data_IF_881243325319
#
_entry.id   IF_881243325319
#
_cell.length_a   1.000
_cell.length_b   1.000
_cell.length_c   1.000
_cell.angle_alpha   90.00
_cell.angle_beta   90.00
_cell.angle_gamma   90.00
#
_symmetry.space_group_name_H-M   'P 1'
#
loop_
_entity.id
_entity.type
_entity.pdbx_description
1 polymer ?
#
# COMPACT_ATOMS: atom_id res chain seq x y z
N UNK A 1 -119.88 19.25 26.43
CA UNK A 1 -118.45 18.98 25.98
C UNK A 1 -118.00 19.89 25.17
N UNK A 2 -117.48 20.92 26.11
CA UNK A 2 -115.52 20.73 26.15
C UNK A 2 -115.24 21.24 25.13
N UNK A 3 -114.30 21.85 24.62
CA UNK A 3 -113.05 22.70 26.06
C UNK A 3 -112.32 23.78 24.92
N UNK A 4 -111.43 24.36 25.64
CA UNK A 4 -110.58 25.18 24.71
C UNK A 4 -110.60 26.19 23.73
N UNK A 5 -110.75 27.24 24.46
CA UNK A 5 -109.88 28.56 23.16
C UNK A 5 -109.02 29.78 24.36
N UNK A 6 -108.19 29.42 25.18
CA UNK A 6 -107.56 30.38 25.53
C UNK A 6 -105.92 30.04 25.73
N UNK A 7 -105.19 30.03 24.46
CA UNK A 7 -104.04 29.62 24.40
C UNK A 7 -103.13 31.48 23.48
N UNK A 8 -102.69 32.21 24.35
CA UNK A 8 -102.11 33.30 23.48
C UNK A 8 -100.66 32.85 23.17
N UNK A 9 -100.36 32.80 22.25
CA UNK A 9 -99.20 31.86 21.27
C UNK A 9 -97.76 33.32 21.42
N UNK A 10 -98.59 34.54 21.67
CA UNK A 10 -97.66 35.39 21.51
C UNK A 10 -96.64 35.51 22.87
N UNK A 11 -96.20 34.70 23.69
CA UNK A 11 -95.91 34.36 24.83
C UNK A 11 -94.39 33.41 24.55
N UNK A 12 -94.77 32.91 23.23
CA UNK A 12 -93.63 31.53 22.84
C UNK A 12 -92.24 32.28 22.24
N UNK A 13 -92.05 33.15 22.01
CA UNK A 13 -91.01 33.76 21.73
C UNK A 13 -89.57 33.52 22.10
N UNK A 14 -89.16 31.61 21.61
CA UNK A 14 -87.96 30.57 22.18
C UNK A 14 -86.74 31.73 21.67
N UNK A 15 -86.21 32.88 22.26
CA UNK A 15 -84.57 33.07 22.04
C UNK A 15 -83.72 32.28 21.40
N UNK A 16 -83.80 31.94 20.22
CA UNK A 16 -82.93 30.85 19.47
C UNK A 16 -82.11 30.76 19.27
N UNK A 17 -81.10 32.50 19.63
CA UNK A 17 -80.06 32.82 19.48
C UNK A 17 -78.77 32.87 20.93
N UNK A 18 -79.95 32.26 21.78
CA UNK A 18 -78.90 31.96 23.09
C UNK A 18 -78.75 30.50 23.52
N UNK A 19 -78.64 29.60 22.80
CA UNK A 19 -78.49 28.65 22.71
C UNK A 19 -77.84 27.33 21.27
N UNK A 20 -76.82 28.59 20.71
CA UNK A 20 -76.03 27.69 20.04
C UNK A 20 -74.47 28.59 20.42
N UNK A 21 -74.36 27.84 21.25
CA UNK A 21 -72.91 27.68 22.02
C UNK A 21 -72.11 26.23 21.43
N UNK A 22 -72.61 25.77 20.71
CA UNK A 22 -72.92 24.41 20.08
C UNK A 22 -71.42 24.31 19.93
N UNK A 23 -69.87 24.19 20.14
CA UNK A 23 -68.91 23.76 19.92
C UNK A 23 -68.79 22.44 18.74
N UNK A 24 -69.04 22.93 17.52
CA UNK A 24 -69.29 21.21 16.84
C UNK A 24 -68.45 20.22 17.11
N UNK A 25 -68.94 19.08 18.05
CA UNK A 25 -67.85 18.01 18.49
C UNK A 25 -67.08 17.37 16.70
N UNK A 26 -67.42 17.23 16.01
CA UNK A 26 -67.04 16.70 14.84
C UNK A 26 -65.85 18.08 13.95
N UNK A 27 -66.07 19.10 14.47
CA UNK A 27 -64.99 20.10 14.02
C UNK A 27 -63.78 20.11 14.52
N UNK A 28 -63.88 19.61 16.17
CA UNK A 28 -62.83 19.63 16.94
C UNK A 28 -62.08 18.56 17.14
N UNK A 29 -62.79 17.19 16.59
CA UNK A 29 -62.47 16.00 16.34
C UNK A 29 -61.81 16.04 14.87
N UNK A 30 -62.36 16.43 13.86
CA UNK A 30 -61.27 16.63 12.54
C UNK A 30 -59.80 17.62 12.83
N UNK A 31 -59.87 18.88 13.83
CA UNK A 31 -58.70 19.31 14.45
C UNK A 31 -58.10 18.38 14.67
N UNK A 32 -58.21 17.41 15.63
CA UNK A 32 -57.59 16.23 16.66
C UNK A 32 -56.86 15.55 15.34
N UNK A 33 -57.98 15.05 14.52
CA UNK A 33 -57.24 13.88 13.50
C UNK A 33 -56.11 14.98 12.43
N UNK A 34 -56.06 16.16 12.43
CA UNK A 34 -55.50 16.72 11.00
C UNK A 34 -54.20 17.15 12.39
N UNK A 35 -54.10 17.48 13.91
CA UNK A 35 -52.89 17.75 14.66
C UNK A 35 -52.40 16.49 14.89
N UNK A 36 -53.10 15.11 14.68
CA UNK A 36 -52.80 13.59 15.02
C UNK A 36 -51.50 13.40 13.99
N UNK A 37 -52.25 13.78 12.27
CA UNK A 37 -51.81 13.11 11.49
C UNK A 37 -50.44 14.27 10.92
N UNK A 38 -50.12 15.71 11.05
CA UNK A 38 -49.01 16.46 11.00
C UNK A 38 -48.35 16.10 11.72
N UNK A 39 -48.07 15.58 13.54
CA UNK A 39 -47.55 15.05 14.22
C UNK A 39 -46.53 13.86 13.68
N UNK A 40 -47.69 12.79 13.06
CA UNK A 40 -47.28 11.36 12.26
C UNK A 40 -46.47 11.77 11.28
N UNK A 41 -46.61 13.19 10.09
CA UNK A 41 -46.02 12.74 9.03
C UNK A 41 -44.28 13.76 9.66
N UNK A 42 -44.64 14.66 10.81
CA UNK A 42 -43.00 15.33 11.68
C UNK A 42 -42.11 14.02 11.79
N UNK A 43 -42.96 13.26 12.41
CA UNK A 43 -42.41 12.06 13.64
C UNK A 43 -41.83 11.15 12.44
N UNK A 44 -42.59 11.19 11.10
CA UNK A 44 -42.13 9.95 10.10
C UNK A 44 -40.38 10.98 9.35
N UNK A 45 -40.82 12.17 9.41
CA UNK A 45 -39.76 12.89 8.80
C UNK A 45 -38.19 13.01 9.78
N UNK A 46 -38.80 13.50 10.87
CA UNK A 46 -37.07 13.57 12.16
C UNK A 46 -36.47 11.98 11.84
N UNK A 47 -37.91 10.65 11.95
CA UNK A 47 -36.82 9.43 12.07
C UNK A 47 -36.30 9.22 10.37
N UNK A 48 -36.34 9.75 9.43
CA UNK A 48 -35.78 9.43 8.36
C UNK A 48 -34.81 10.32 8.56
N UNK A 49 -34.69 11.46 8.63
CA UNK A 49 -33.29 12.36 9.10
C UNK A 49 -32.56 11.44 10.19
N UNK A 50 -32.88 11.42 10.76
CA UNK A 50 -32.02 10.67 12.01
C UNK A 50 -31.67 9.19 11.29
N UNK A 51 -32.20 8.69 10.88
CA UNK A 51 -31.77 7.65 9.80
C UNK A 51 -30.70 7.72 8.53
N UNK A 52 -30.66 8.51 8.07
CA UNK A 52 -30.20 9.17 7.21
C UNK A 52 -28.77 10.16 7.48
N UNK A 53 -28.77 10.64 8.59
CA UNK A 53 -27.42 10.73 9.44
C UNK A 53 -26.91 9.93 9.96
N UNK A 54 -27.40 8.95 10.22
CA UNK A 54 -26.63 7.70 11.20
C UNK A 54 -25.99 6.55 9.64
N UNK A 55 -26.54 6.78 9.13
CA UNK A 55 -26.21 6.17 7.26
C UNK A 55 -25.07 6.75 6.93
N UNK A 56 -25.28 8.33 6.78
CA UNK A 56 -23.39 8.93 6.42
C UNK A 56 -22.72 8.75 7.83
N UNK A 57 -23.13 8.76 9.00
CA UNK A 57 -21.91 8.47 10.08
C UNK A 57 -21.09 7.47 10.12
N UNK A 58 -21.92 5.97 9.61
CA UNK A 58 -21.40 4.91 9.14
C UNK A 58 -21.00 4.45 8.00
N UNK A 59 -21.21 5.32 6.58
CA UNK A 59 -20.64 5.60 5.49
C UNK A 59 -18.85 6.16 5.48
N UNK A 60 -18.76 7.32 6.53
CA UNK A 60 -17.61 8.02 6.65
C UNK A 60 -16.91 7.36 7.50
N UNK A 61 -17.33 6.43 8.49
CA UNK A 61 -16.40 5.76 9.87
C UNK A 61 -15.81 4.74 8.21
N UNK A 62 -16.32 3.90 7.74
CA UNK A 62 -16.11 3.09 6.56
C UNK A 62 -15.19 3.49 5.62
N UNK A 63 -15.28 4.75 5.08
CA UNK A 63 -14.34 5.42 4.28
C UNK A 63 -12.66 5.40 4.80
N UNK A 64 -13.43 5.84 6.16
CA UNK A 64 -12.15 6.21 6.90
C UNK A 64 -11.29 4.79 7.31
N UNK A 65 -11.98 3.58 7.55
CA UNK A 65 -11.28 2.32 7.58
C UNK A 65 -10.73 1.96 6.81
N UNK A 66 -11.19 2.22 5.40
CA UNK A 66 -10.66 2.07 4.11
C UNK A 66 -9.45 2.43 3.34
N UNK A 67 -9.23 3.93 4.01
CA UNK A 67 -8.15 4.86 3.40
C UNK A 67 -7.34 4.44 4.84
N UNK A 68 -7.28 4.00 5.95
CA UNK A 68 -6.30 3.71 6.64
C UNK A 68 -5.81 2.23 6.47
N UNK A 69 -6.55 1.33 6.44
CA UNK A 69 -6.04 0.06 5.38
C UNK A 69 -5.22 -0.22 4.76
N UNK A 70 -5.71 1.12 3.26
CA UNK A 70 -5.26 0.74 2.33
C UNK A 70 -3.48 1.94 2.06
N UNK A 71 -3.39 3.08 3.16
CA UNK A 71 -2.25 3.59 3.77
C UNK A 71 -0.96 2.78 4.22
N UNK A 72 -1.42 1.85 4.80
CA UNK A 72 -0.47 0.83 5.69
C UNK A 72 -0.24 -0.30 4.92
N UNK A 73 -0.22 -0.25 3.70
CA UNK A 73 0.07 -1.48 2.74
C UNK A 73 0.27 -2.79 3.51
N UNK A 74 0.44 -3.67 2.65
CA UNK A 74 1.48 -4.84 3.12
C UNK A 74 2.69 -5.65 3.06
N UNK A 75 3.73 -5.85 3.60
CA UNK A 75 4.82 -5.93 3.81
C UNK A 75 5.28 -7.49 3.12
N UNK A 76 6.09 -7.84 2.59
CA UNK A 76 5.95 -9.11 2.06
C UNK A 76 7.55 -9.71 2.24
N UNK A 77 8.08 -10.36 2.82
CA UNK A 77 9.32 -11.03 3.41
C UNK A 77 9.84 -11.95 2.39
N UNK A 78 10.60 -12.06 1.43
CA UNK A 78 10.93 -13.37 1.21
C UNK A 78 12.36 -13.64 1.34
N UNK A 79 12.33 -14.87 2.08
CA UNK A 79 13.83 -15.50 2.16
C UNK A 79 14.27 -16.19 1.02
N UNK A 80 16.09 -16.23 0.73
CA UNK A 80 17.09 -16.34 -0.29
C UNK A 80 17.02 -15.87 -1.31
N UNK A 81 17.75 -16.69 -2.40
CA UNK A 81 17.64 -15.65 -3.63
C UNK A 81 16.65 -15.22 -4.53
N UNK A 82 16.10 -14.24 -4.55
CA UNK A 82 14.94 -13.86 -5.16
C UNK A 82 14.94 -12.48 -6.44
N UNK A 83 16.02 -13.09 -7.36
CA UNK A 83 16.45 -13.06 -8.52
C UNK A 83 14.85 -12.80 -9.31
N UNK A 84 14.45 -11.45 -9.77
CA UNK A 84 13.20 -11.27 -10.40
C UNK A 84 11.76 -11.26 -10.62
N UNK A 85 11.84 -11.11 -9.27
CA UNK A 85 10.08 -11.33 -8.32
C UNK A 85 9.50 -9.74 -8.65
N UNK A 86 7.99 -10.42 -9.46
CA UNK A 86 7.23 -9.37 -9.85
C UNK A 86 6.31 -9.09 -8.95
N UNK A 87 5.35 -8.42 -8.74
CA UNK A 87 4.37 -7.72 -7.74
C UNK A 87 3.15 -7.79 -8.63
N UNK A 88 2.13 -8.83 -9.16
CA UNK A 88 1.09 -8.34 -9.96
C UNK A 88 0.08 -7.73 -9.33
N UNK A 89 -0.12 -6.35 -9.81
CA UNK A 89 -0.95 -5.61 -9.46
C UNK A 89 -2.54 -5.37 -10.20
N UNK A 90 -3.82 -6.03 -9.87
CA UNK A 90 -4.16 -5.84 -10.68
C UNK A 90 -5.61 -4.57 -10.39
N UNK A 91 -5.29 -3.30 -10.22
CA UNK A 91 -5.74 -1.88 -9.64
C UNK A 91 -5.10 -1.46 -10.55
N UNK A 92 -6.26 -0.52 -11.22
CA UNK A 92 -6.28 0.79 -12.42
C UNK A 92 -4.87 1.79 -11.75
N UNK A 93 -3.76 2.30 -12.99
CA UNK A 93 -3.18 3.39 -12.40
C UNK A 93 -2.05 2.58 -11.04
N UNK A 94 -1.99 1.57 -10.91
CA UNK A 94 -1.05 0.85 -9.78
C UNK A 94 0.74 1.04 -10.56
N UNK A 95 1.53 1.63 -9.87
CA UNK A 95 2.90 2.01 -10.01
C UNK A 95 3.86 0.87 -9.36
N UNK A 96 4.35 -0.18 -9.92
CA UNK A 96 5.72 -0.94 -9.19
C UNK A 96 6.88 0.19 -9.47
N UNK A 97 7.42 0.43 -7.80
CA UNK A 97 9.14 0.41 -8.20
C UNK A 97 9.61 -0.65 -7.37
N UNK A 98 10.90 -0.86 -8.18
CA UNK A 98 11.97 -2.33 -7.39
C UNK A 98 13.36 -1.61 -7.28
N UNK A 99 13.77 -1.42 -6.52
CA UNK A 99 14.86 -1.21 -5.38
C UNK A 99 15.52 -2.62 -5.60
N UNK A 100 16.55 -2.69 -6.33
CA UNK A 100 17.31 -3.97 -6.20
C UNK A 100 18.61 -3.58 -5.46
N UNK A 101 18.78 -3.38 -3.88
CA UNK A 101 19.96 -3.32 -3.33
C UNK A 101 21.14 -4.27 -3.05
N UNK A 102 21.74 -5.05 -4.52
CA UNK A 102 22.45 -6.20 -4.77
C UNK A 102 23.84 -5.30 -4.08
N UNK A 103 23.89 -5.39 -2.64
CA UNK A 103 25.29 -4.58 -1.94
C UNK A 103 26.34 -5.29 -2.45
N UNK A 104 27.08 -5.38 -2.92
CA UNK A 104 28.65 -5.67 -3.40
C UNK A 104 29.45 -6.33 -2.44
N UNK A 105 29.49 -7.63 -1.96
CA UNK A 105 30.22 -8.32 -0.70
C UNK A 105 31.32 -8.63 -0.71
N UNK A 106 32.06 -6.95 -0.08
CA UNK A 106 33.59 -6.71 0.03
C UNK A 106 34.72 -7.59 0.29
N UNK A 107 33.89 -8.56 1.50
CA UNK A 107 34.82 -9.44 2.38
C UNK A 107 34.49 -10.94 1.43
N UNK A 108 34.15 -11.13 0.79
CA UNK A 108 33.97 -12.89 -0.02
C UNK A 108 34.82 -12.24 -1.14
N UNK A 109 34.87 -11.01 -1.75
CA UNK A 109 35.89 -10.68 -2.97
C UNK A 109 37.34 -10.42 -2.31
N UNK A 110 37.62 -9.71 -1.40
CA UNK A 110 38.64 -10.13 -0.70
C UNK A 110 39.45 -11.72 -0.42
N UNK A 111 38.38 -12.96 0.15
CA UNK A 111 38.81 -13.87 0.06
C UNK A 111 39.53 -14.28 -0.93
N UNK A 112 38.38 -14.69 -2.11
CA UNK A 112 38.78 -14.80 -3.70
C UNK A 112 39.96 -14.15 -3.97
N UNK A 113 40.38 -13.15 -3.76
CA UNK A 113 41.67 -12.13 -4.20
C UNK A 113 42.78 -12.55 -3.49
N UNK A 114 42.47 -13.31 -2.21
CA UNK A 114 43.79 -13.41 -1.61
C UNK A 114 44.18 -14.99 -2.08
N UNK A 115 43.32 -15.91 -1.98
CA UNK A 115 43.30 -17.31 -2.91
C UNK A 115 43.92 -17.12 -4.60
N UNK A 116 43.32 -15.86 -5.07
CA UNK A 116 44.38 -15.62 -6.51
C UNK A 116 45.79 -15.40 -5.97
N UNK A 117 45.82 -14.73 -5.52
CA UNK A 117 46.83 -14.13 -4.94
C UNK A 117 48.12 -14.98 -4.33
N UNK A 118 47.77 -16.13 -4.15
CA UNK A 118 48.39 -17.36 -3.80
C UNK A 118 49.19 -18.12 -5.39
N UNK A 119 48.85 -17.93 -6.20
CA UNK A 119 48.71 -18.63 -7.42
C UNK A 119 50.16 -17.75 -7.87
N UNK A 120 50.60 -16.81 -7.83
CA UNK A 120 51.48 -15.58 -8.16
C UNK A 120 53.22 -16.07 -7.88
N UNK A 121 52.83 -16.75 -6.42
CA UNK A 121 54.26 -17.19 -6.04
C UNK A 121 54.38 -18.88 -6.68
N UNK A 122 53.31 -19.12 -7.57
CA UNK A 122 54.10 -20.54 -8.36
C UNK A 122 54.31 -20.50 -9.73
N UNK A 123 55.57 -21.33 -9.92
CA UNK A 123 56.65 -20.88 -11.31
C UNK A 123 55.57 -20.88 -12.20
N UNK A 124 54.78 -21.50 -12.37
CA UNK A 124 53.71 -22.12 -13.50
C UNK A 124 53.14 -20.71 -13.60
N UNK A 125 52.89 -19.54 -12.80
CA UNK A 125 52.06 -18.30 -13.27
C UNK A 125 53.01 -17.48 -13.96
N UNK A 126 54.38 -17.31 -14.15
CA UNK A 126 55.20 -16.65 -15.13
C UNK A 126 55.29 -17.01 -16.57
N UNK A 127 54.95 -18.39 -16.21
CA UNK A 127 54.57 -19.11 -17.38
C UNK A 127 53.23 -18.98 -18.37
N UNK A 128 52.34 -19.11 -17.50
CA UNK A 128 51.05 -18.85 -17.81
C UNK A 128 50.86 -17.25 -18.43
N UNK A 129 51.17 -16.69 -17.60
CA UNK A 129 51.36 -15.29 -18.22
C UNK A 129 52.34 -14.31 -18.97
N UNK A 130 53.59 -14.96 -19.13
CA UNK A 130 54.67 -14.28 -20.02
C UNK A 130 55.06 -13.25 -19.56
N UNK A 131 55.27 -12.15 -20.56
CA UNK A 131 55.34 -10.65 -20.34
C UNK A 131 54.47 -10.46 -19.15
N UNK A 132 53.25 -10.83 -19.18
CA UNK A 132 52.14 -9.98 -18.65
C UNK A 132 51.89 -10.40 -17.48
N UNK A 133 52.73 -11.06 -16.66
CA UNK A 133 52.85 -11.72 -15.46
C UNK A 133 52.73 -10.65 -14.25
N UNK A 134 53.74 -9.21 -14.56
CA UNK A 134 53.85 -8.22 -13.64
C UNK A 134 52.65 -7.43 -13.43
N UNK A 135 52.19 -7.34 -15.03
CA UNK A 135 50.93 -6.34 -15.03
C UNK A 135 49.64 -7.44 -14.17
N UNK A 136 49.54 -8.66 -14.08
CA UNK A 136 48.73 -9.55 -13.24
C UNK A 136 48.77 -9.24 -12.41
N UNK A 137 49.86 -9.73 -11.71
CA UNK A 137 50.39 -9.16 -9.97
C UNK A 137 49.98 -7.82 -9.81
N UNK A 138 50.10 -6.66 -10.27
CA UNK A 138 49.53 -5.55 -9.68
C UNK A 138 48.80 -5.54 -10.10
N UNK A 139 47.57 -5.89 -10.96
CA UNK A 139 45.85 -5.85 -10.74
C UNK A 139 45.52 -6.31 -10.02
N UNK A 140 46.12 -7.71 -9.46
CA UNK A 140 45.74 -8.20 -8.25
C UNK A 140 45.80 -7.41 -6.99
N UNK A 141 47.00 -6.97 -6.70
CA UNK A 141 47.59 -6.72 -5.08
C UNK A 141 46.41 -5.07 -5.35
N UNK A 142 46.36 -3.82 -6.46
CA UNK A 142 45.86 -2.54 -6.31
C UNK A 142 44.73 -3.20 -6.27
N UNK A 143 44.11 -4.70 -6.92
CA UNK A 143 42.30 -4.59 -6.63
C UNK A 143 41.95 -5.00 -5.29
N UNK A 144 42.93 -6.02 -4.34
CA UNK A 144 43.14 -6.10 -2.71
C UNK A 144 43.19 -4.84 -2.30
N UNK A 145 43.83 -4.10 -2.58
CA UNK A 145 44.20 -2.80 -1.78
C UNK A 145 42.44 -1.91 -1.70
N UNK A 146 42.02 -1.75 -2.65
CA UNK A 146 40.37 -1.18 -3.62
C UNK A 146 39.55 -2.10 -2.88
N UNK A 147 39.71 -2.94 -2.28
CA UNK A 147 38.43 -4.57 -1.67
C UNK A 147 38.93 -3.72 -0.33
N UNK A 148 39.92 -3.71 0.39
CA UNK A 148 40.63 -3.54 1.71
C UNK A 148 40.01 -1.98 1.85
N UNK A 149 40.03 -0.98 1.31
CA UNK A 149 40.30 0.37 1.37
C UNK A 149 38.73 1.13 0.90
N UNK A 150 37.61 -0.08 0.83
CA UNK A 150 36.16 -0.26 0.49
C UNK A 150 35.96 0.91 -0.55
N UNK A 151 36.57 1.19 -1.84
CA UNK A 151 36.57 1.56 -2.64
C UNK A 151 35.44 1.78 -3.59
N UNK A 152 35.22 2.44 -4.77
CA UNK A 152 33.53 2.52 -5.57
C UNK A 152 34.05 0.88 -6.21
N UNK A 153 32.45 0.45 -6.49
CA UNK A 153 32.18 -0.78 -6.60
C UNK A 153 32.09 -0.52 -7.91
N UNK A 154 32.03 0.23 -8.69
CA UNK A 154 32.36 0.22 -10.26
C UNK A 154 34.00 -0.11 -10.22
N UNK A 155 34.75 0.87 -9.61
CA UNK A 155 35.74 0.31 -9.93
C UNK A 155 36.53 -1.08 -9.45
N UNK A 156 36.28 -1.20 -8.15
CA UNK A 156 36.46 -3.00 -7.83
C UNK A 156 36.16 -3.74 -8.79
N UNK A 157 34.52 -3.58 -9.50
CA UNK A 157 33.81 -4.58 -10.62
C UNK A 157 35.01 -4.45 -12.28
N UNK A 158 35.46 -3.31 -12.65
CA UNK A 158 36.10 -3.15 -13.53
C UNK A 158 37.35 -3.69 -13.47
N UNK A 159 38.12 -3.99 -11.85
CA UNK A 159 39.53 -4.67 -12.01
C UNK A 159 39.59 -5.87 -11.84
N UNK A 160 38.20 -6.12 -11.20
CA UNK A 160 37.69 -7.91 -11.34
C UNK A 160 37.96 -8.56 -13.09
N UNK A 161 36.91 -8.04 -13.76
CA UNK A 161 37.28 -7.94 -14.96
C UNK A 161 38.19 -7.88 -15.58
N UNK A 162 38.57 -7.14 -15.58
CA UNK A 162 40.19 -6.79 -16.54
C UNK A 162 40.95 -8.60 -16.26
N UNK A 163 40.98 -8.48 -14.93
CA UNK A 163 41.89 -9.82 -14.15
C UNK A 163 41.18 -10.90 -15.05
N UNK A 164 39.72 -11.22 -15.06
CA UNK A 164 39.41 -12.49 -15.28
C UNK A 164 39.45 -12.21 -17.22
N UNK A 165 39.57 -11.50 -18.12
CA UNK A 165 39.77 -11.10 -19.37
C UNK A 165 41.33 -11.75 -19.81
N UNK A 166 42.34 -11.13 -18.89
CA UNK A 166 43.90 -11.81 -18.70
C UNK A 166 43.99 -13.27 -18.47
N UNK A 167 42.61 -13.86 -17.62
CA UNK A 167 43.27 -15.37 -17.06
C UNK A 167 42.46 -15.50 -18.20
N UNK A 168 41.12 -15.66 -19.17
CA UNK A 168 40.66 -16.27 -20.61
C UNK A 168 41.52 -15.55 -21.52
N UNK A 169 42.60 -14.84 -21.44
CA UNK A 169 43.56 -15.04 -22.82
C UNK A 169 45.04 -15.85 -22.27
N UNK A 170 44.71 -16.55 -21.23
CA UNK A 170 45.89 -17.76 -21.25
C UNK A 170 45.01 -18.76 -20.64
N UNK A 171 43.51 -19.15 -20.79
CA UNK A 171 42.88 -20.19 -20.34
C UNK A 171 43.60 -21.84 -21.25
N UNK A 172 44.46 -21.73 -21.46
CA UNK A 172 45.05 -22.60 -21.97
C UNK A 172 46.02 -23.80 -20.96
N UNK A 173 45.97 -22.62 -19.71
CA UNK A 173 46.55 -23.07 -18.42
C UNK A 173 45.80 -22.93 -17.41
N UNK A 174 46.38 -24.32 -16.21
CA UNK A 174 45.94 -24.50 -14.91
C UNK A 174 45.33 -23.42 -14.02
N UNK A 175 46.25 -22.80 -14.21
CA UNK A 175 46.55 -21.51 -13.79
C UNK A 175 45.72 -20.24 -13.82
N UNK A 176 45.29 -20.13 -15.11
CA UNK A 176 44.47 -19.49 -15.43
C UNK A 176 42.58 -19.70 -15.43
N UNK A 177 42.78 -21.20 -15.68
CA UNK A 177 41.73 -21.67 -15.44
C UNK A 177 40.87 -21.90 -13.32
N UNK A 178 42.13 -21.94 -13.24
CA UNK A 178 41.96 -21.96 -11.62
C UNK A 178 41.24 -20.32 -11.09
N UNK A 179 42.04 -19.10 -11.88
CA UNK A 179 41.64 -18.11 -11.39
C UNK A 179 40.14 -17.46 -12.18
N UNK A 180 40.17 -18.03 -13.28
CA UNK A 180 38.57 -18.15 -14.44
C UNK A 180 37.71 -18.64 -12.61
N UNK A 181 37.93 -19.90 -12.58
CA UNK A 181 36.60 -20.66 -12.07
C UNK A 181 36.64 -19.41 -10.04
N UNK A 182 37.79 -19.01 -10.05
CA UNK A 182 37.42 -18.42 -8.45
C UNK A 182 36.68 -16.86 -8.74
N UNK A 183 37.11 -16.32 -9.99
CA UNK A 183 36.25 -14.76 -10.50
C UNK A 183 34.83 -15.32 -10.88
N UNK A 184 34.41 -16.29 -10.95
CA UNK A 184 33.26 -16.59 -11.33
C UNK A 184 32.18 -17.07 -10.46
N UNK A 185 32.58 -16.97 -9.00
CA UNK A 185 31.66 -17.16 -7.56
C UNK A 185 31.45 -15.69 -7.34
N UNK A 186 31.97 -14.50 -8.15
CA UNK A 186 31.88 -13.08 -7.65
C UNK A 186 30.82 -12.59 -8.65
N UNK A 187 29.82 -11.93 -8.46
CA UNK A 187 28.71 -11.26 -9.07
C UNK A 187 29.44 -9.96 -9.85
N UNK A 188 30.21 -10.12 -10.72
CA UNK A 188 31.01 -9.44 -11.97
C UNK A 188 29.60 -8.40 -12.33
#
# INVERSE_FOLDING_TARGET
MSDFKDIDLSKFSLDLTKTMQYVNPVQDQMARIQREQEQTIRSIQKAREEKEAEELRRHNEIVAALKEAGEKGATIVIGDNANGIQIQQNSDGATQEMTNSQTFNYDKALEVLKEIREYVDFPQFQTTFKENSENVKTIIEDTIKAVESKEDVGIVKKSLRILKDLAVGASGSLIASGIIALLGTLPL
#
